data_IF_359649861072
#
_entry.id   IF_359649861072
#
_cell.length_a   1.000
_cell.length_b   1.000
_cell.length_c   1.000
_cell.angle_alpha   90.00
_cell.angle_beta   90.00
_cell.angle_gamma   90.00
#
_symmetry.space_group_name_H-M   'P 1'
#
loop_
_entity.id
_entity.type
_entity.pdbx_description
1 polymer ?
#
# COMPACT_ATOMS: atom_id res chain seq x y z
N UNK A 1 -20.59 22.90 -28.16
CA UNK A 1 -19.82 23.04 -26.95
C UNK A 1 -21.29 22.45 -25.94
N UNK A 2 -21.14 21.42 -25.75
CA UNK A 2 -21.71 20.68 -24.67
C UNK A 2 -21.50 21.37 -23.43
N UNK A 3 -23.21 22.42 -22.60
CA UNK A 3 -22.96 22.37 -21.67
C UNK A 3 -23.44 21.58 -20.88
N UNK A 4 -22.02 21.64 -19.83
CA UNK A 4 -23.08 21.10 -18.69
C UNK A 4 -23.67 20.83 -17.89
N UNK A 5 -24.86 20.39 -17.39
CA UNK A 5 -25.89 20.98 -16.88
C UNK A 5 -25.07 21.61 -15.10
N UNK A 6 -26.02 22.64 -14.96
CA UNK A 6 -24.63 22.86 -13.38
C UNK A 6 -25.41 21.89 -12.51
N UNK A 7 -26.62 21.23 -12.75
CA UNK A 7 -27.14 20.50 -11.50
C UNK A 7 -26.68 18.59 -11.69
N UNK A 8 -26.11 18.54 -12.92
CA UNK A 8 -25.59 17.12 -13.08
C UNK A 8 -24.03 17.80 -12.50
N UNK A 9 -23.43 18.85 -12.72
CA UNK A 9 -21.92 18.80 -12.03
C UNK A 9 -22.04 19.02 -10.44
N UNK A 10 -23.15 19.55 -9.70
CA UNK A 10 -23.27 20.28 -8.82
C UNK A 10 -23.72 18.46 -7.92
N UNK A 11 -24.56 17.67 -8.58
CA UNK A 11 -24.87 16.19 -8.56
C UNK A 11 -23.04 15.64 -8.09
N UNK A 12 -22.43 15.61 -9.45
CA UNK A 12 -21.58 14.68 -9.39
C UNK A 12 -20.25 14.97 -7.93
N UNK A 13 -20.16 16.28 -8.14
CA UNK A 13 -19.55 16.63 -6.49
C UNK A 13 -20.16 16.23 -5.37
N UNK A 14 -21.89 15.96 -5.38
CA UNK A 14 -22.23 15.30 -4.03
C UNK A 14 -21.56 14.15 -4.09
N UNK A 15 -21.44 13.29 -4.87
CA UNK A 15 -21.49 11.78 -5.39
C UNK A 15 -20.15 11.64 -4.80
N UNK A 16 -19.19 12.01 -5.23
CA UNK A 16 -17.86 12.14 -5.27
C UNK A 16 -17.49 12.33 -3.73
N UNK A 17 -18.14 13.17 -3.26
CA UNK A 17 -17.74 13.61 -1.75
C UNK A 17 -18.22 12.95 -0.86
N UNK A 18 -19.72 12.18 -1.13
CA UNK A 18 -20.10 11.36 -0.52
C UNK A 18 -19.18 9.61 -0.17
N UNK A 19 -19.52 9.55 -1.51
CA UNK A 19 -18.47 7.74 -1.39
C UNK A 19 -17.27 7.63 -0.95
N UNK A 20 -16.39 9.75 -0.41
CA UNK A 20 -15.19 9.46 0.27
C UNK A 20 -15.61 9.52 1.87
N UNK A 21 -16.79 9.38 2.47
CA UNK A 21 -17.20 9.95 3.43
C UNK A 21 -17.14 11.06 3.82
N UNK A 22 -16.78 12.18 3.18
CA UNK A 22 -16.67 13.45 3.40
C UNK A 22 -17.82 13.97 4.22
N UNK A 23 -17.85 15.06 4.76
CA UNK A 23 -18.94 15.74 5.09
C UNK A 23 -18.70 17.27 4.10
N UNK A 24 -20.05 18.02 3.70
CA UNK A 24 -20.06 19.61 3.34
C UNK A 24 -19.01 19.62 4.07
N UNK A 25 -19.15 20.16 5.02
CA UNK A 25 -18.01 20.93 6.03
C UNK A 25 -16.38 20.78 5.51
N UNK A 26 -16.31 19.33 6.00
CA UNK A 26 -14.70 19.25 5.62
C UNK A 26 -14.28 19.21 4.04
N UNK A 27 -14.57 19.42 3.37
CA UNK A 27 -14.33 19.70 1.58
C UNK A 27 -14.70 21.03 1.81
N UNK A 28 -15.69 22.18 2.10
CA UNK A 28 -15.57 23.21 2.05
C UNK A 28 -14.50 24.01 3.25
N UNK A 29 -14.14 23.44 3.50
CA UNK A 29 -12.79 23.78 4.74
C UNK A 29 -11.32 23.80 3.84
N UNK A 30 -11.88 22.59 3.08
CA UNK A 30 -10.40 22.03 2.72
C UNK A 30 -9.76 23.03 1.25
N UNK A 31 -11.15 23.20 0.60
CA UNK A 31 -10.89 24.48 -0.68
C UNK A 31 -11.08 25.63 -0.41
N UNK A 32 -11.44 26.24 0.80
CA UNK A 32 -11.36 28.11 1.04
C UNK A 32 -12.49 28.75 0.87
N UNK A 33 -13.74 27.17 0.46
CA UNK A 33 -15.28 28.27 0.51
C UNK A 33 -16.02 27.85 2.07
N UNK A 34 -17.08 28.81 2.44
CA UNK A 34 -18.36 28.17 3.03
C UNK A 34 -18.86 27.13 2.79
N UNK A 35 -19.29 26.51 3.97
CA UNK A 35 -20.38 24.99 3.64
C UNK A 35 -21.63 25.51 2.82
N UNK A 36 -22.14 26.83 3.25
CA UNK A 36 -23.29 27.43 2.52
C UNK A 36 -23.33 27.39 0.85
N UNK A 37 -22.11 27.97 0.42
CA UNK A 37 -21.75 28.07 -0.57
C UNK A 37 -21.68 26.63 -1.36
N UNK A 38 -21.05 25.25 -0.72
CA UNK A 38 -20.72 24.23 -1.73
C UNK A 38 -21.62 24.15 -1.49
N UNK A 39 -23.15 23.73 -0.33
CA UNK A 39 -24.36 23.47 -0.13
C UNK A 39 -25.15 23.63 -1.36
N UNK A 40 -25.03 24.64 -1.93
CA UNK A 40 -25.59 25.43 -3.10
C UNK A 40 -25.06 24.94 -4.25
N UNK A 41 -23.77 25.13 -4.16
CA UNK A 41 -22.97 24.71 -5.59
C UNK A 41 -23.82 22.88 -5.80
N UNK A 42 -23.66 22.08 -4.53
CA UNK A 42 -23.95 20.55 -5.08
C UNK A 42 -25.16 20.39 -5.31
N UNK A 43 -26.20 21.28 -5.08
CA UNK A 43 -28.28 21.59 -5.61
C UNK A 43 -27.98 21.87 -7.00
N UNK A 44 -26.61 22.62 -7.45
CA UNK A 44 -27.05 23.23 -8.68
C UNK A 44 -27.56 24.58 -8.84
N UNK A 45 -27.85 25.12 -7.47
CA UNK A 45 -27.98 26.90 -7.08
C UNK A 45 -27.22 27.88 -7.53
N UNK A 46 -25.91 27.31 -7.70
CA UNK A 46 -24.57 28.34 -7.38
C UNK A 46 -23.54 27.88 -8.02
N UNK A 47 -23.31 29.05 -9.29
CA UNK A 47 -21.60 28.73 -9.89
C UNK A 47 -21.17 29.30 -8.92
N UNK A 48 -19.68 28.39 -9.05
CA UNK A 48 -17.85 28.38 -8.73
C UNK A 48 -17.21 29.29 -9.13
N UNK A 49 -15.76 30.22 -9.43
CA UNK A 49 -15.12 30.71 -10.22
C UNK A 49 -14.28 29.36 -10.60
N UNK A 50 -14.15 29.02 -12.32
CA UNK A 50 -13.16 28.54 -12.97
C UNK A 50 -12.18 27.67 -11.49
N UNK A 51 -11.60 28.45 -10.86
CA UNK A 51 -9.87 28.46 -10.33
C UNK A 51 -11.29 27.20 -8.89
N UNK A 52 -12.29 28.10 -7.98
CA UNK A 52 -12.71 26.82 -7.31
C UNK A 52 -13.24 26.12 -7.35
N UNK A 53 -13.62 25.61 -8.45
CA UNK A 53 -13.98 24.50 -8.90
C UNK A 53 -13.41 23.45 -9.35
N UNK A 54 -12.16 24.20 -10.18
CA UNK A 54 -10.70 23.08 -10.08
C UNK A 54 -10.35 22.84 -8.91
N UNK A 55 -10.05 23.38 -8.09
CA UNK A 55 -9.99 23.72 -6.66
C UNK A 55 -10.55 22.24 -5.96
N UNK A 56 -11.91 22.08 -6.04
CA UNK A 56 -13.01 20.84 -5.70
C UNK A 56 -12.50 19.72 -6.39
N UNK A 57 -12.39 19.90 -7.83
CA UNK A 57 -12.51 18.59 -8.72
C UNK A 57 -11.02 18.18 -8.29
N UNK A 58 -9.44 19.03 -7.95
CA UNK A 58 -7.91 18.23 -7.47
C UNK A 58 -8.67 17.87 -6.46
N UNK A 59 -8.98 18.36 -4.94
CA UNK A 59 -9.59 17.10 -4.08
C UNK A 59 -10.08 16.13 -4.24
N UNK A 60 -11.28 16.28 -4.71
CA UNK A 60 -11.91 14.93 -5.04
C UNK A 60 -10.79 13.83 -5.68
N UNK A 61 -10.20 14.37 -6.89
CA UNK A 61 -9.09 13.40 -7.62
C UNK A 61 -7.92 12.75 -6.61
N UNK A 62 -7.77 13.77 -5.66
CA UNK A 62 -6.90 13.05 -4.31
C UNK A 62 -7.28 11.96 -3.96
N UNK A 63 -6.02 10.76 -4.27
CA UNK A 63 -6.52 9.41 -3.33
C UNK A 63 -7.00 9.84 -1.98
N UNK A 64 -7.81 8.84 -1.98
CA UNK A 64 -8.80 8.84 -0.60
C UNK A 64 -7.39 7.75 0.06
N UNK A 65 -7.02 8.87 1.12
CA UNK A 65 -5.50 8.13 2.17
C UNK A 65 -7.13 7.97 3.33
N UNK A 66 -7.35 6.27 3.12
CA UNK A 66 -8.38 5.97 4.38
C UNK A 66 -7.63 6.16 5.80
N UNK A 67 -8.21 7.20 6.65
CA UNK A 67 -8.24 7.71 7.59
C UNK A 67 -7.83 6.30 8.53
N UNK A 68 -8.20 5.29 8.33
CA UNK A 68 -7.85 3.93 8.99
C UNK A 68 -7.06 3.24 8.44
N UNK A 69 -5.74 3.17 7.65
CA UNK A 69 -5.02 2.11 6.70
C UNK A 69 -4.55 1.35 7.75
N UNK A 70 -5.56 -0.64 7.63
CA UNK A 70 -4.92 -1.45 8.20
C UNK A 70 -3.11 -1.52 7.36
N UNK A 71 -2.44 -1.22 8.15
CA UNK A 71 -0.88 -1.54 7.68
C UNK A 71 -0.11 -2.91 7.88
N UNK A 72 0.59 -3.61 7.13
CA UNK A 72 0.82 -4.73 7.63
C UNK A 72 2.71 -4.21 8.60
N UNK A 73 2.44 -4.36 9.74
CA UNK A 73 3.93 -3.98 10.64
C UNK A 73 5.00 -5.01 10.72
N UNK A 74 4.58 -6.24 10.51
CA UNK A 74 5.73 -7.91 10.56
C UNK A 74 5.07 -8.62 9.53
N UNK A 75 5.93 -9.14 8.85
CA UNK A 75 5.53 -10.60 7.65
C UNK A 75 6.53 -11.65 8.26
N UNK A 76 6.37 -13.01 8.31
CA UNK A 76 7.01 -13.57 8.03
C UNK A 76 6.33 -15.12 7.57
N UNK A 77 7.66 -15.04 6.39
CA UNK A 77 7.37 -16.24 5.37
C UNK A 77 8.65 -17.85 5.19
N UNK A 78 7.67 -18.54 5.17
CA UNK A 78 8.32 -19.78 5.24
C UNK A 78 8.19 -20.44 4.13
N UNK A 79 9.24 -21.13 3.31
CA UNK A 79 9.52 -21.59 2.03
C UNK A 79 9.98 -22.79 2.39
N UNK A 80 9.68 -24.18 2.19
CA UNK A 80 10.32 -25.78 1.86
C UNK A 80 11.07 -25.67 1.26
N UNK A 81 12.09 -24.67 0.52
CA UNK A 81 13.31 -24.99 -0.24
C UNK A 81 14.19 -24.03 0.21
N UNK A 82 15.01 -24.62 -0.12
CA UNK A 82 16.89 -24.22 -0.12
C UNK A 82 16.95 -23.13 -1.30
N UNK A 83 16.43 -22.72 -2.28
CA UNK A 83 16.62 -22.06 -3.45
C UNK A 83 16.45 -20.49 -3.31
N UNK A 84 17.19 -20.07 -2.07
CA UNK A 84 16.43 -19.28 -1.43
C UNK A 84 17.52 -17.46 -2.29
N UNK A 85 18.26 -17.92 -2.96
CA UNK A 85 18.42 -16.76 -3.94
C UNK A 85 17.28 -16.79 -4.90
N UNK A 86 16.79 -17.49 -5.74
CA UNK A 86 15.71 -17.71 -6.18
C UNK A 86 14.79 -16.93 -5.69
N UNK A 87 14.37 -17.39 -4.73
CA UNK A 87 13.19 -16.89 -4.02
C UNK A 87 13.20 -14.94 -3.14
N UNK A 88 14.46 -15.06 -3.03
CA UNK A 88 14.66 -13.47 -2.84
C UNK A 88 14.66 -12.56 -4.07
N UNK A 89 14.96 -13.18 -5.68
CA UNK A 89 14.55 -12.23 -6.81
C UNK A 89 12.89 -12.39 -6.70
N UNK A 90 12.93 -13.48 -6.94
CA UNK A 90 11.12 -14.22 -7.24
C UNK A 90 10.14 -12.92 -6.24
N UNK A 91 10.36 -13.39 -4.92
CA UNK A 91 9.68 -12.75 -3.81
C UNK A 91 9.85 -11.17 -3.58
N UNK A 92 11.21 -11.05 -3.44
CA UNK A 92 11.02 -9.32 -3.08
C UNK A 92 11.50 -9.00 -4.30
N UNK A 93 12.25 -9.15 -5.40
CA UNK A 93 12.24 -8.37 -6.47
C UNK A 93 13.09 -7.47 -6.79
N UNK A 94 14.47 -7.97 -5.54
CA UNK A 94 16.05 -7.41 -4.99
C UNK A 94 16.90 -8.15 -6.15
N UNK A 95 17.78 -7.44 -6.47
CA UNK A 95 19.20 -8.28 -6.44
C UNK A 95 19.67 -8.61 -5.37
N UNK A 96 20.62 -9.98 -4.89
CA UNK A 96 21.32 -10.38 -4.17
C UNK A 96 22.20 -9.31 -3.22
N UNK A 97 22.64 -8.86 -4.27
CA UNK A 97 24.20 -7.62 -4.35
C UNK A 97 23.82 -6.79 -2.79
N UNK A 98 22.73 -6.33 -3.08
CA UNK A 98 21.46 -5.34 -1.93
C UNK A 98 21.87 -5.88 -0.49
N UNK A 99 21.78 -7.16 -0.40
CA UNK A 99 21.97 -7.51 1.30
C UNK A 99 23.12 -8.08 1.61
N UNK A 100 23.32 -7.72 2.45
CA UNK A 100 25.09 -8.21 3.51
C UNK A 100 24.72 -10.14 4.11
N UNK A 101 25.22 -10.54 3.75
CA UNK A 101 25.65 -12.04 3.53
C UNK A 101 26.37 -12.65 4.91
N UNK A 102 26.10 -12.95 5.89
CA UNK A 102 26.27 -13.01 7.02
C UNK A 102 26.43 -14.72 7.38
N UNK A 103 27.52 -14.81 7.09
CA UNK A 103 27.68 -16.60 7.73
C UNK A 103 27.59 -17.77 8.86
N UNK A 104 26.63 -16.39 9.93
CA UNK A 104 25.67 -16.84 11.10
C UNK A 104 24.19 -16.54 10.83
N UNK A 105 23.50 -17.80 10.69
CA UNK A 105 22.38 -17.11 11.66
C UNK A 105 21.45 -17.98 12.56
N UNK A 106 20.86 -17.48 13.48
CA UNK A 106 20.16 -17.96 14.70
C UNK A 106 19.10 -19.14 14.58
N UNK A 107 18.82 -19.96 15.02
CA UNK A 107 18.03 -21.45 15.22
C UNK A 107 18.27 -22.25 14.16
N UNK A 108 19.85 -22.73 14.20
CA UNK A 108 20.32 -24.01 13.21
C UNK A 108 19.88 -23.84 11.79
N UNK A 109 19.81 -22.12 11.19
CA UNK A 109 20.10 -22.24 9.63
C UNK A 109 21.58 -21.35 9.68
N UNK A 110 22.03 -22.20 8.30
CA UNK A 110 23.76 -21.99 7.84
C UNK A 110 23.89 -20.63 7.65
N UNK A 111 22.85 -19.47 7.15
CA UNK A 111 23.68 -18.23 6.95
C UNK A 111 22.12 -17.41 6.99
N UNK A 112 22.65 -16.51 6.64
CA UNK A 112 21.58 -15.01 6.57
C UNK A 112 21.81 -14.33 5.53
N UNK A 113 21.24 -13.20 4.66
CA UNK A 113 20.91 -12.33 4.05
C UNK A 113 20.18 -11.03 4.35
N UNK A 114 21.03 -10.02 4.88
CA UNK A 114 20.06 -9.19 6.00
C UNK A 114 20.23 -7.51 5.18
N UNK A 115 19.09 -7.13 4.77
CA UNK A 115 18.92 -5.68 3.98
C UNK A 115 18.42 -4.76 5.33
N UNK A 116 19.66 -3.80 5.20
CA UNK A 116 19.03 -2.48 6.06
C UNK A 116 18.49 -2.91 7.78
N UNK A 117 19.04 -3.99 7.95
CA UNK A 117 18.39 -4.79 9.76
C UNK A 117 16.92 -4.53 9.28
N UNK A 118 16.05 -4.65 7.94
CA UNK A 118 14.48 -4.87 8.12
C UNK A 118 14.11 -5.81 7.86
N UNK A 119 14.75 -6.66 6.64
CA UNK A 119 14.64 -7.63 6.10
C UNK A 119 15.53 -8.95 6.42
N UNK A 120 15.41 -9.86 6.85
CA UNK A 120 15.99 -10.45 6.88
C UNK A 120 16.06 -12.11 6.35
N UNK A 121 16.77 -12.88 5.93
CA UNK A 121 16.19 -14.38 5.17
C UNK A 121 17.40 -15.37 5.43
N UNK A 122 16.64 -15.70 6.61
CA UNK A 122 17.55 -17.02 6.33
C UNK A 122 17.12 -18.31 5.85
N UNK A 123 18.62 -19.00 5.88
CA UNK A 123 18.35 -20.30 4.70
C UNK A 123 19.29 -21.17 5.34
N UNK A 124 18.56 -22.52 4.85
CA UNK A 124 19.65 -23.90 5.51
C UNK A 124 19.53 -24.63 3.95
N UNK A 125 20.83 -25.29 4.42
CA UNK A 125 20.63 -26.70 3.21
C UNK A 125 19.30 -28.10 3.05
N UNK A 126 19.20 -27.80 4.29
CA UNK A 126 18.14 -28.93 4.10
C UNK A 126 16.62 -28.28 3.49
N UNK A 127 16.30 -29.02 2.68
CA UNK A 127 14.79 -28.16 2.16
C UNK A 127 13.48 -29.05 2.60
N UNK A 128 14.01 -29.76 3.36
CA UNK A 128 12.84 -30.79 4.24
C UNK A 128 11.99 -30.44 5.33
N UNK A 129 13.05 -29.86 6.15
CA UNK A 129 13.26 -29.11 7.49
C UNK A 129 13.13 -28.00 7.99
N UNK A 130 13.71 -27.18 7.40
CA UNK A 130 13.93 -25.30 7.55
C UNK A 130 13.80 -25.00 6.37
N UNK A 131 14.05 -25.09 5.49
CA UNK A 131 14.14 -24.35 4.43
C UNK A 131 15.21 -23.17 4.16
N UNK A 132 13.73 -21.90 3.57
CA UNK A 132 14.22 -20.56 3.48
C UNK A 132 13.19 -19.98 4.11
N UNK A 133 13.61 -18.73 4.99
CA UNK A 133 12.61 -18.08 6.05
C UNK A 133 13.33 -16.55 5.38
N UNK A 134 11.76 -16.00 5.23
CA UNK A 134 11.94 -14.31 5.13
C UNK A 134 11.23 -13.65 6.17
N UNK A 135 11.90 -12.77 7.30
CA UNK A 135 11.22 -11.42 8.03
C UNK A 135 11.30 -10.06 7.36
N UNK A 136 10.37 -9.51 7.54
CA UNK A 136 9.84 -8.47 6.98
C UNK A 136 9.48 -7.49 8.49
N UNK A 137 10.29 -6.50 9.17
CA UNK A 137 10.17 -5.54 10.01
C UNK A 137 9.15 -4.68 9.52
N UNK A 138 8.62 -3.72 10.43
CA UNK A 138 7.50 -2.73 10.03
C UNK A 138 8.06 -1.78 9.21
N UNK A 139 9.13 -1.65 9.30
CA UNK A 139 10.08 -0.90 8.16
C UNK A 139 10.30 -1.67 6.79
N UNK A 140 10.95 -2.96 6.80
CA UNK A 140 10.61 -3.77 6.05
C UNK A 140 9.56 -4.05 4.99
N UNK A 141 8.21 -3.89 5.81
CA UNK A 141 6.66 -4.16 5.18
C UNK A 141 6.46 -2.89 4.62
N UNK A 142 6.89 -1.63 5.00
CA UNK A 142 7.27 -0.21 4.33
C UNK A 142 7.70 -0.15 3.24
N UNK A 143 8.98 -0.73 2.94
CA UNK A 143 9.70 -0.44 1.81
C UNK A 143 9.23 -1.96 0.67
N UNK A 144 8.64 -3.05 1.27
CA UNK A 144 8.05 -3.69 0.80
C UNK A 144 6.71 -3.35 -0.21
N UNK A 145 5.67 -2.53 0.73
CA UNK A 145 4.65 -2.20 0.19
C UNK A 145 5.27 -0.63 -1.39
N UNK A 146 6.02 0.13 -0.89
CA UNK A 146 6.57 0.97 -1.91
C UNK A 146 7.28 0.42 -3.17
N UNK A 147 7.85 -0.58 -3.40
CA UNK A 147 8.59 -1.63 -4.16
C UNK A 147 6.76 -2.01 -4.84
N UNK A 148 5.97 -2.85 -4.49
CA UNK A 148 5.09 -2.68 -4.94
C UNK A 148 4.00 -2.24 -5.96
N UNK A 149 4.02 -1.12 -4.98
CA UNK A 149 3.63 0.50 -5.56
C UNK A 149 4.28 0.81 -6.79
N UNK A 150 5.98 1.15 -7.16
CA UNK A 150 6.36 1.56 -8.09
C UNK A 150 6.19 0.14 -9.38
N UNK A 151 5.96 -1.24 -8.85
CA UNK A 151 6.18 -2.16 -9.86
C UNK A 151 4.18 -2.41 -10.07
N UNK A 152 3.50 -1.63 -9.79
CA UNK A 152 2.39 -0.91 -10.39
C UNK A 152 1.40 -2.45 -9.88
N UNK A 153 1.99 -3.11 -8.55
CA UNK A 153 1.45 -4.45 -7.98
C UNK A 153 0.93 -4.33 -6.53
N UNK A 154 -0.18 -4.97 -5.52
CA UNK A 154 -0.56 -4.97 -4.31
C UNK A 154 -0.07 -5.85 -3.28
N UNK A 155 -0.61 -5.66 -2.78
CA UNK A 155 -0.36 -6.96 -1.12
C UNK A 155 -1.55 -8.57 -1.87
N UNK A 156 -2.10 -7.92 -2.47
CA UNK A 156 -3.15 -9.30 -2.74
C UNK A 156 -2.46 -10.14 -3.88
N UNK A 157 -1.56 -9.39 -5.29
CA UNK A 157 -0.85 -10.14 -5.76
C UNK A 157 0.50 -10.81 -5.62
N UNK A 158 0.89 -9.74 -4.25
CA UNK A 158 2.19 -10.64 -3.43
C UNK A 158 1.66 -11.66 -2.77
N UNK A 159 0.80 -11.54 -2.60
CA UNK A 159 0.13 -12.62 -1.18
C UNK A 159 0.36 -14.05 -1.98
N UNK A 160 -0.58 -13.91 -3.54
CA UNK A 160 -0.75 -14.89 -4.63
C UNK A 160 0.29 -15.33 -5.32
N UNK A 161 1.57 -14.43 -5.18
CA UNK A 161 3.13 -14.68 -5.69
C UNK A 161 3.75 -15.86 -4.45
N UNK A 162 3.09 -15.05 -3.28
CA UNK A 162 3.95 -16.43 -2.64
C UNK A 162 3.42 -17.41 -2.35
N UNK A 163 1.93 -17.60 -2.73
CA UNK A 163 1.45 -18.92 -2.47
C UNK A 163 2.20 -20.06 -3.14
N UNK A 164 2.12 -19.19 -4.74
CA UNK A 164 2.51 -20.13 -6.22
C UNK A 164 3.66 -20.70 -5.91
N UNK A 165 4.67 -19.71 -5.20
CA UNK A 165 6.56 -20.51 -4.76
C UNK A 165 5.99 -21.50 -3.39
N UNK A 166 4.66 -21.74 -3.11
CA UNK A 166 4.68 -22.84 -1.92
C UNK A 166 5.08 -22.42 -0.56
N UNK A 167 5.02 -20.67 -0.31
CA UNK A 167 5.59 -20.01 0.79
C UNK A 167 4.38 -20.15 1.54
N UNK A 168 4.26 -20.48 3.06
CA UNK A 168 3.33 -20.24 4.16
C UNK A 168 3.73 -19.30 5.64
N UNK A 169 2.56 -18.10 5.25
CA UNK A 169 2.72 -17.02 6.36
C UNK A 169 2.95 -17.73 7.50
N UNK A 170 3.83 -17.34 8.30
CA UNK A 170 3.88 -17.83 9.93
C UNK A 170 3.63 -17.06 10.60
N UNK A 171 3.75 -15.46 10.33
CA UNK A 171 3.18 -14.56 10.92
C UNK A 171 3.09 -13.28 10.39
N UNK A 172 1.89 -12.79 10.68
CA UNK A 172 0.99 -11.44 9.68
C UNK A 172 0.82 -10.35 10.90
N UNK A 173 1.50 -9.57 11.26
CA UNK A 173 1.25 -8.45 12.09
C UNK A 173 0.53 -7.21 11.45
N UNK A 174 -0.54 -6.61 12.10
CA UNK A 174 -1.22 -5.42 11.53
C UNK A 174 -1.11 -4.32 12.57
N UNK A 175 -1.32 -3.18 12.03
CA UNK A 175 -1.21 -1.96 12.56
C UNK A 175 -2.41 -1.27 11.91
N UNK A 176 -2.87 -0.15 12.38
CA UNK A 176 -3.55 0.76 12.14
C UNK A 176 -2.82 2.28 12.16
N UNK A 177 -2.95 3.14 11.17
CA UNK A 177 -2.29 4.48 10.72
C UNK A 177 -3.56 5.42 10.50
#
# INVERSE_FOLDING_TARGET
MNQVNQHDLGESIRVSREERGWTQRYLAEKVGISRSLLSKVEKGTRQLSAEKLNLILDSLQEEIVPVNRVLIDYLTIHFFSNQHLKLIEAIIGMPIERFEELDYAPKGYIGQYVWNQVITIRYSIDDTVKGTVMEFSGQGCKHLAMRLKTAKSNWQEFFRKVLDYQGNFTRIDFTLD
#
